data_IF_428048408392
#
_entry.id   IF_428048408392
#
_cell.length_a   1.000
_cell.length_b   1.000
_cell.length_c   1.000
_cell.angle_alpha   90.00
_cell.angle_beta   90.00
_cell.angle_gamma   90.00
#
_symmetry.space_group_name_H-M   'P 1'
#
loop_
_entity.id
_entity.type
_entity.pdbx_description
1 polymer ?
#
# COMPACT_ATOMS: atom_id res chain seq x y z
N UNK A 1 28.02 -0.19 7.80
CA UNK A 1 26.70 0.24 8.09
C UNK A 1 25.55 -1.38 8.37
N UNK A 2 24.68 -1.32 9.34
CA UNK A 2 23.92 -2.63 8.76
C UNK A 2 22.66 -2.00 8.19
N UNK A 3 21.84 -2.79 7.22
CA UNK A 3 21.00 -2.16 6.27
C UNK A 3 20.04 -2.23 7.03
N UNK A 4 18.82 -1.31 6.96
CA UNK A 4 17.53 -1.59 8.09
C UNK A 4 16.53 -2.42 7.28
N UNK A 5 16.04 -3.35 8.19
CA UNK A 5 14.93 -4.33 8.01
C UNK A 5 13.85 -3.55 7.33
N UNK A 6 13.10 -4.75 6.50
CA UNK A 6 12.06 -4.31 5.33
C UNK A 6 10.86 -3.57 6.87
N UNK A 7 10.93 -3.88 7.60
CA UNK A 7 10.13 -3.18 8.54
C UNK A 7 10.37 -2.05 9.23
N UNK A 8 11.59 -1.90 9.08
CA UNK A 8 12.17 -0.74 9.63
C UNK A 8 12.24 0.31 9.02
N UNK A 9 12.29 0.21 7.44
CA UNK A 9 12.37 0.88 6.14
C UNK A 9 10.91 1.66 6.30
N UNK A 10 9.98 0.43 6.50
CA UNK A 10 7.97 1.01 6.24
C UNK A 10 7.61 1.29 7.14
N UNK A 11 8.07 1.33 8.57
CA UNK A 11 7.68 2.40 9.81
C UNK A 11 8.43 3.11 9.51
N UNK A 12 9.38 3.57 8.67
CA UNK A 12 10.15 5.05 8.83
C UNK A 12 9.14 5.79 7.72
N UNK A 13 8.23 5.27 6.97
CA UNK A 13 7.59 5.86 6.38
C UNK A 13 6.43 6.80 6.47
N UNK A 14 5.86 7.66 6.11
CA UNK A 14 4.71 8.49 6.35
C UNK A 14 3.27 7.35 6.11
N UNK A 15 3.01 7.22 7.51
CA UNK A 15 1.29 6.18 6.70
C UNK A 15 0.12 7.21 6.03
N UNK A 16 0.26 8.65 6.67
CA UNK A 16 -0.28 9.44 5.72
C UNK A 16 -0.44 9.72 4.26
N UNK A 17 1.31 9.93 4.13
CA UNK A 17 1.69 10.04 2.80
C UNK A 17 1.44 8.49 1.84
N UNK A 18 1.63 7.46 2.80
CA UNK A 18 1.28 6.11 1.99
C UNK A 18 0.07 6.53 1.28
N UNK A 19 -1.12 6.42 2.46
CA UNK A 19 -2.05 6.23 2.18
C UNK A 19 -2.90 7.30 0.83
N UNK A 20 -2.69 8.77 1.21
CA UNK A 20 -3.10 9.71 0.27
C UNK A 20 -2.49 9.33 -1.19
N UNK A 21 -1.43 8.65 -1.75
CA UNK A 21 -0.44 8.31 -2.68
C UNK A 21 -1.27 7.25 -3.38
N UNK A 22 -1.73 5.98 -2.14
CA UNK A 22 -2.91 5.41 -2.69
C UNK A 22 -4.04 5.76 -3.15
N UNK A 23 -4.27 7.09 -2.79
CA UNK A 23 -6.13 7.24 -3.03
C UNK A 23 -5.96 8.29 -3.95
N UNK A 24 -4.87 9.11 -4.30
CA UNK A 24 -4.67 10.13 -5.28
C UNK A 24 -3.13 10.32 -5.79
N UNK A 25 -3.15 10.15 -7.13
CA UNK A 25 -3.38 9.96 -8.12
C UNK A 25 -3.91 8.18 -8.33
N UNK A 26 -4.10 7.45 -7.36
CA UNK A 26 -4.64 6.36 -7.37
C UNK A 26 -3.79 5.55 -8.00
N UNK A 27 -4.18 4.05 -7.70
CA UNK A 27 -3.49 2.96 -8.53
C UNK A 27 -2.22 2.28 -8.05
N UNK A 28 -1.74 2.24 -6.50
CA UNK A 28 -0.87 1.38 -5.72
C UNK A 28 0.58 2.49 -5.84
N UNK A 29 0.49 3.81 -6.06
CA UNK A 29 1.91 4.82 -6.05
C UNK A 29 2.47 4.65 -4.77
N UNK A 30 1.87 4.30 -3.20
CA UNK A 30 1.58 4.68 -2.22
C UNK A 30 2.46 3.33 -1.93
N UNK A 31 2.26 2.44 -2.33
CA UNK A 31 3.10 1.12 -2.29
C UNK A 31 5.16 1.28 -2.68
N UNK A 32 5.21 2.04 -3.43
CA UNK A 32 6.33 2.39 -3.93
C UNK A 32 7.17 3.15 -2.79
N UNK A 33 6.37 4.21 -2.40
CA UNK A 33 6.50 4.90 -1.65
C UNK A 33 6.78 4.28 -0.03
N UNK A 34 6.25 2.84 0.24
CA UNK A 34 6.81 1.67 1.41
C UNK A 34 7.43 0.87 0.47
N UNK A 35 8.38 1.16 -0.68
CA UNK A 35 9.62 0.36 -1.19
C UNK A 35 8.39 -0.98 -1.20
N UNK A 36 7.18 -1.41 -1.71
CA UNK A 36 6.59 -3.05 -1.50
C UNK A 36 6.00 -2.76 -3.10
N UNK A 37 6.94 -3.46 -3.40
CA UNK A 37 6.68 -3.76 -5.13
C UNK A 37 5.87 -4.88 -5.33
N UNK A 38 5.72 -5.46 -5.29
CA UNK A 38 4.35 -6.51 -5.17
C UNK A 38 3.45 -6.46 -5.42
N UNK A 39 2.61 -5.82 -4.46
CA UNK A 39 1.48 -4.92 -4.01
C UNK A 39 1.55 -4.04 -5.30
N UNK A 40 2.36 -3.01 -5.30
CA UNK A 40 2.71 -1.86 -6.08
C UNK A 40 1.88 -2.77 -7.88
N UNK A 41 2.76 -3.47 -8.26
CA UNK A 41 2.58 -4.44 -9.68
C UNK A 41 1.10 -5.35 -9.70
N UNK A 42 0.54 -5.77 -8.33
CA UNK A 42 -0.24 -6.45 -8.56
C UNK A 42 -1.68 -5.36 -8.45
N UNK A 43 -1.95 -4.22 -8.16
CA UNK A 43 -2.73 -3.28 -8.15
C UNK A 43 -2.92 -2.62 -9.70
N UNK A 44 -1.30 -2.09 -10.68
CA UNK A 44 -1.50 -1.63 -11.58
C UNK A 44 -2.16 -2.97 -12.73
N UNK A 45 -1.94 -4.50 -11.76
CA UNK A 45 -2.24 -5.64 -13.16
C UNK A 45 -3.92 -5.54 -12.84
N UNK A 46 -4.38 -5.35 -11.69
CA UNK A 46 -6.19 -5.11 -11.27
C UNK A 46 -6.68 -3.74 -11.88
N UNK A 47 -6.26 -3.05 -11.82
CA UNK A 47 -6.44 -1.74 -12.82
C UNK A 47 -6.42 -1.84 -14.51
N UNK A 48 -5.01 -2.45 -14.58
CA UNK A 48 -5.35 -3.08 -16.35
C UNK A 48 -6.51 -3.84 -16.81
N UNK A 49 -6.25 -4.56 -15.68
CA UNK A 49 -7.71 -5.76 -16.17
C UNK A 49 -9.00 -5.06 -15.99
N UNK A 50 -9.35 -4.07 -14.80
CA UNK A 50 -10.53 -3.74 -15.21
C UNK A 50 -10.61 -2.51 -16.20
N UNK A 51 -9.96 -2.08 -16.54
CA UNK A 51 -10.15 -1.35 -18.48
C UNK A 51 -10.35 -2.35 -19.19
N UNK A 52 -9.53 -3.15 -19.58
CA UNK A 52 -9.62 -4.02 -20.26
C UNK A 52 -11.34 -4.75 -20.47
N UNK A 53 -11.43 -5.50 -19.46
CA UNK A 53 -12.84 -5.92 -18.93
C UNK A 53 -13.67 -4.74 -19.66
N UNK A 54 -13.50 -3.63 -19.17
CA UNK A 54 -14.35 -2.48 -19.94
C UNK A 54 -14.86 -2.23 -21.21
N UNK A 55 -13.72 -1.98 -21.96
CA UNK A 55 -13.63 -2.01 -22.82
C UNK A 55 -14.31 -2.78 -23.98
N UNK A 56 -13.84 -5.02 -23.55
CA UNK A 56 -14.50 -5.49 -24.37
C UNK A 56 -15.67 -5.87 -24.07
N UNK A 57 -15.89 -5.75 -22.60
CA UNK A 57 -17.67 -5.40 -22.73
C UNK A 57 -18.57 -4.15 -23.07
N UNK A 58 -18.22 -3.31 -23.38
CA UNK A 58 -18.16 -2.12 -23.99
C UNK A 58 -18.74 -2.35 -26.23
N UNK A 59 -17.38 -2.78 -26.16
CA UNK A 59 -16.89 -3.22 -27.78
C UNK A 59 -17.08 -1.70 -28.40
N UNK A 60 -16.97 -1.39 -29.44
CA UNK A 60 -17.68 -0.32 -30.32
C UNK A 60 -18.67 0.96 -30.05
N UNK A 61 -19.00 0.88 -28.90
CA UNK A 61 -20.05 1.67 -28.31
C UNK A 61 -19.71 2.42 -27.40
N UNK A 62 -20.15 3.56 -27.55
CA UNK A 62 -19.68 4.80 -26.66
C UNK A 62 -20.48 4.33 -24.82
N UNK A 63 -19.38 4.54 -24.35
CA UNK A 63 -20.38 3.89 -22.21
C UNK A 63 -21.18 5.09 -22.11
N UNK A 64 -22.62 4.38 -22.02
CA UNK A 64 -23.38 4.86 -21.07
C UNK A 64 -22.66 5.89 -19.92
N UNK A 65 -23.28 6.70 -19.47
CA UNK A 65 -23.31 7.07 -18.16
C UNK A 65 -23.28 6.22 -16.77
N UNK A 66 -24.43 5.43 -17.36
CA UNK A 66 -24.07 4.33 -16.24
C UNK A 66 -22.66 3.40 -16.07
N UNK A 67 -22.10 3.04 -17.53
CA UNK A 67 -20.99 2.19 -17.68
C UNK A 67 -19.79 2.75 -16.97
N UNK A 68 -20.21 4.24 -17.08
CA UNK A 68 -19.23 4.92 -17.13
C UNK A 68 -18.30 5.24 -15.36
N UNK A 69 -19.47 5.46 -14.80
CA UNK A 69 -19.96 5.35 -13.32
C UNK A 69 -19.64 3.66 -12.89
N UNK A 70 -19.78 2.44 -13.33
CA UNK A 70 -19.18 1.58 -12.96
C UNK A 70 -17.77 1.36 -12.97
N UNK A 71 -17.49 2.18 -14.11
CA UNK A 71 -15.58 2.06 -14.77
C UNK A 71 -15.05 2.45 -13.58
N UNK A 72 -14.96 3.98 -13.14
CA UNK A 72 -14.78 4.90 -11.80
C UNK A 72 -15.05 4.22 -10.72
N UNK A 73 -16.43 3.57 -10.36
CA UNK A 73 -16.52 3.04 -8.93
C UNK A 73 -15.38 1.99 -9.06
N UNK A 74 -15.01 1.10 -9.91
CA UNK A 74 -14.46 -0.02 -9.78
C UNK A 74 -13.12 0.87 -9.56
N UNK A 75 -11.96 1.40 -9.91
CA UNK A 75 -10.71 2.34 -9.82
C UNK A 75 -10.89 2.98 -8.52
N UNK A 76 -12.24 3.50 -7.68
CA UNK A 76 -12.45 3.74 -6.48
C UNK A 76 -12.36 2.97 -5.72
N UNK A 77 -12.91 1.71 -6.05
CA UNK A 77 -12.59 0.40 -5.18
C UNK A 77 -11.45 -0.22 -4.77
N UNK A 78 -10.62 0.16 -5.89
CA UNK A 78 -9.29 -0.32 -6.20
C UNK A 78 -8.26 0.44 -5.33
N UNK A 79 -8.51 1.84 -4.99
CA UNK A 79 -7.67 2.89 -4.60
C UNK A 79 -8.29 2.59 -3.01
N UNK A 80 -9.09 2.85 -3.05
CA UNK A 80 -9.49 2.63 -1.63
C UNK A 80 -8.82 1.42 -0.59
N UNK A 81 -8.99 -0.15 -1.15
CA UNK A 81 -8.92 -1.13 -0.63
C UNK A 81 -6.79 -1.10 -0.71
N UNK A 82 -6.14 -0.42 -1.76
CA UNK A 82 -4.91 0.12 -1.53
C UNK A 82 -4.45 1.25 -0.27
N UNK A 83 -5.26 2.06 -0.41
CA UNK A 83 -5.21 2.88 0.75
C UNK A 83 -4.96 2.21 1.89
N UNK A 84 -6.72 1.41 2.44
CA UNK A 84 -6.27 0.73 3.84
C UNK A 84 -5.17 -0.17 4.36
N UNK A 85 -4.70 -1.52 3.06
CA UNK A 85 -4.07 -1.99 2.75
C UNK A 85 -2.80 -1.12 3.37
N UNK A 86 -2.24 -0.77 2.48
CA UNK A 86 -1.02 -0.18 2.98
C UNK A 86 -1.03 0.68 4.69
N UNK A 87 -2.25 1.42 4.76
CA UNK A 87 -2.25 1.82 6.38
C UNK A 87 -2.06 0.73 7.12
N UNK A 88 -2.66 -0.17 6.90
CA UNK A 88 -2.44 -1.60 7.88
C UNK A 88 -1.16 -1.55 8.04
N UNK A 89 -0.02 -2.25 6.58
CA UNK A 89 0.68 -2.55 6.61
C UNK A 89 1.93 -1.54 7.21
N UNK A 90 1.66 -0.30 7.50
CA UNK A 90 2.47 0.85 7.89
C UNK A 90 2.27 0.46 9.45
N UNK A 91 1.38 0.74 10.37
CA UNK A 91 0.97 0.43 12.02
C UNK A 91 1.22 -1.23 12.30
N UNK A 92 1.72 -2.13 11.29
CA UNK A 92 2.21 -3.33 11.20
C UNK A 92 3.50 -3.19 11.67
N UNK A 93 4.50 -2.65 10.63
CA UNK A 93 5.44 -2.54 10.83
C UNK A 93 6.14 -1.86 12.08
N UNK A 94 5.49 -0.70 12.10
CA UNK A 94 5.95 0.36 13.31
C UNK A 94 5.75 -0.26 14.47
N UNK A 95 4.61 -1.08 15.42
CA UNK A 95 4.56 -1.83 15.99
C UNK A 95 5.76 -2.77 16.44
N UNK A 96 5.80 -3.61 15.08
CA UNK A 96 6.77 -4.22 15.23
C UNK A 96 8.59 -3.69 15.60
N UNK A 97 8.27 -3.02 14.51
CA UNK A 97 10.22 -2.11 15.38
C UNK A 97 9.83 -1.47 17.17
N UNK A 98 8.61 -1.55 17.02
CA UNK A 98 8.74 -0.82 18.44
C UNK A 98 9.09 -2.05 19.71
N UNK A 99 8.69 -3.03 19.29
CA UNK A 99 8.63 -4.42 20.08
C UNK A 99 10.37 -4.84 20.05
N UNK A 100 10.85 -4.69 18.86
CA UNK A 100 12.20 -4.93 18.67
C UNK A 100 13.09 -4.07 19.30
N UNK A 101 12.71 -3.04 19.12
CA UNK A 101 13.43 -1.61 20.11
C UNK A 101 13.72 -1.84 22.00
N UNK A 102 12.46 -2.10 22.40
CA UNK A 102 12.04 -2.31 23.75
C UNK A 102 12.89 -3.83 24.26
N UNK A 103 13.19 -4.49 23.60
CA UNK A 103 13.69 -6.61 23.41
C UNK A 103 14.96 -5.92 23.61
N UNK A 104 15.18 -5.19 22.93
CA UNK A 104 17.06 -4.79 22.55
C UNK A 104 17.26 -3.86 23.61
N UNK A 105 16.65 -2.79 23.88
CA UNK A 105 16.67 -2.02 25.34
C UNK A 105 16.68 -2.87 26.63
N UNK A 106 15.37 -3.84 27.01
CA UNK A 106 16.00 -4.71 28.34
C UNK A 106 17.05 -5.82 27.80
N UNK A 107 17.34 -6.40 27.05
CA UNK A 107 18.75 -6.88 26.85
C UNK A 107 19.66 -6.14 27.42
N UNK A 108 19.86 -4.86 26.61
CA UNK A 108 21.08 -4.09 27.05
C UNK A 108 21.20 -3.62 28.47
N UNK A 109 19.60 -3.32 29.24
CA UNK A 109 19.62 -3.07 30.63
C UNK A 109 20.06 -4.19 31.60
N UNK A 110 19.50 -5.87 31.49
CA UNK A 110 20.14 -6.65 31.96
C UNK A 110 21.39 -7.28 31.66
N UNK A 111 22.51 -6.91 30.68
CA UNK A 111 23.49 -7.22 30.13
C UNK A 111 24.49 -6.24 30.91
N UNK A 112 23.83 -4.70 31.47
CA UNK A 112 24.65 -3.62 32.19
C UNK A 112 24.91 -4.34 33.64
N UNK A 113 23.89 -4.75 33.97
CA UNK A 113 23.89 -5.53 35.52
C UNK A 113 24.67 -6.65 36.05
N UNK A 114 25.12 -6.87 34.80
CA UNK A 114 26.25 -8.65 35.29
C UNK A 114 27.51 -8.35 34.87
#
# INVERSE_FOLDING_TARGET
MDNPSKEQILASSSGWVATTLNFLPGLGAGYLYQRRWIPYFATGGAATAWFVLGAILNGDTEPTKSQQLIGIGGLFLISITTMIEAKIAHKKATLAVEEQLQAKTQKKKTGLFR
#
